data_IF_015552619004
#
_entry.id   IF_015552619004
#
_cell.length_a   1.000
_cell.length_b   1.000
_cell.length_c   1.000
_cell.angle_alpha   90.00
_cell.angle_beta   90.00
_cell.angle_gamma   90.00
#
_symmetry.space_group_name_H-M   'P 1'
#
loop_
_entity.id
_entity.type
_entity.pdbx_description
1 polymer ?
#
# COMPACT_ATOMS: atom_id res chain seq x y z
N UNK A 1 -6.51 -25.38 3.68
CA UNK A 1 -5.77 -25.47 4.60
C UNK A 1 -3.95 -25.05 3.70
N UNK A 2 -3.37 -24.38 4.23
CA UNK A 2 -1.23 -24.63 4.14
C UNK A 2 -1.00 -26.26 4.17
N UNK A 3 -0.44 -26.68 3.75
CA UNK A 3 0.18 -27.68 3.55
C UNK A 3 0.76 -28.43 4.85
N UNK A 4 0.97 -27.71 6.16
CA UNK A 4 1.16 -27.96 7.33
C UNK A 4 0.08 -27.94 8.63
N UNK A 5 -0.93 -27.31 8.35
CA UNK A 5 -1.88 -27.71 9.21
C UNK A 5 -1.28 -26.12 10.22
N UNK A 6 -2.16 -25.92 11.32
CA UNK A 6 -1.92 -25.13 12.21
C UNK A 6 -0.93 -25.09 13.02
N UNK A 7 0.00 -23.61 12.51
CA UNK A 7 1.53 -23.43 13.64
C UNK A 7 1.17 -22.17 14.66
N UNK A 8 1.46 -22.96 15.45
CA UNK A 8 1.37 -21.44 16.76
C UNK A 8 2.54 -20.77 16.81
N UNK A 9 3.24 -19.94 16.76
CA UNK A 9 3.76 -19.13 16.74
C UNK A 9 4.25 -18.48 18.24
N UNK A 10 3.30 -18.18 19.41
CA UNK A 10 3.57 -18.17 20.56
C UNK A 10 4.12 -16.94 20.85
N UNK A 11 4.55 -16.46 21.49
CA UNK A 11 5.65 -15.34 22.13
C UNK A 11 6.33 -14.65 20.45
N UNK A 12 6.63 -15.59 19.89
CA UNK A 12 7.33 -15.14 18.63
C UNK A 12 6.89 -14.40 17.58
N UNK A 13 5.26 -14.65 17.50
CA UNK A 13 4.42 -13.70 17.02
C UNK A 13 4.66 -12.56 17.29
N UNK A 14 4.18 -12.15 18.56
CA UNK A 14 4.24 -10.77 19.44
C UNK A 14 5.71 -10.17 18.79
N UNK A 15 7.00 -11.00 19.58
CA UNK A 15 8.27 -10.26 19.56
C UNK A 15 8.86 -9.88 18.55
N UNK A 16 8.59 -10.81 17.07
CA UNK A 16 9.24 -11.11 16.25
C UNK A 16 8.61 -10.69 14.72
N UNK A 17 7.20 -11.29 14.45
CA UNK A 17 6.76 -11.50 12.97
C UNK A 17 5.60 -10.19 13.49
N UNK A 18 5.24 -9.37 13.94
CA UNK A 18 4.20 -8.20 14.82
C UNK A 18 5.27 -7.07 14.39
N UNK A 19 6.71 -6.92 15.11
CA UNK A 19 7.62 -5.88 14.73
C UNK A 19 8.08 -6.13 13.21
N UNK A 20 8.18 -7.19 12.74
CA UNK A 20 8.79 -7.19 11.14
C UNK A 20 7.71 -6.50 10.28
N UNK A 21 6.08 -6.74 10.86
CA UNK A 21 5.42 -6.52 9.57
C UNK A 21 4.84 -5.24 9.31
N UNK A 22 4.78 -4.52 10.82
CA UNK A 22 4.37 -3.20 11.08
C UNK A 22 6.23 -2.58 9.74
N UNK A 23 7.18 -2.90 10.35
CA UNK A 23 8.42 -2.31 10.15
C UNK A 23 8.18 -2.46 8.35
N UNK A 24 8.19 -3.68 7.92
CA UNK A 24 8.08 -3.93 6.34
C UNK A 24 7.13 -3.23 5.91
N UNK A 25 5.82 -2.96 6.44
CA UNK A 25 4.83 -2.24 6.02
C UNK A 25 4.75 -1.23 5.65
N UNK A 26 5.61 -0.16 6.63
CA UNK A 26 5.84 1.56 6.88
C UNK A 26 6.81 1.32 6.21
N UNK A 27 7.86 1.10 5.40
CA UNK A 27 9.19 0.75 4.37
C UNK A 27 8.42 0.57 3.24
N UNK A 28 7.91 -0.07 2.78
CA UNK A 28 6.97 -0.46 1.45
C UNK A 28 6.20 0.87 1.25
N UNK A 29 5.55 1.49 2.08
CA UNK A 29 4.60 2.51 1.77
C UNK A 29 5.43 4.07 1.60
N UNK A 30 6.86 3.83 2.46
CA UNK A 30 7.58 4.78 2.01
C UNK A 30 7.90 4.54 0.43
N UNK A 31 8.58 3.59 0.38
CA UNK A 31 8.76 3.27 -0.78
C UNK A 31 8.59 3.28 -1.94
N UNK A 32 7.18 3.00 -2.02
CA UNK A 32 5.97 3.71 -3.39
C UNK A 32 5.95 4.72 -3.08
N UNK A 33 6.17 5.92 -2.86
CA UNK A 33 5.68 7.16 -2.45
C UNK A 33 6.66 8.26 -3.85
N UNK A 34 5.95 9.37 -3.32
CA UNK A 34 6.83 10.41 -3.82
C UNK A 34 6.56 11.06 -4.92
N UNK A 35 5.07 11.00 -5.53
CA UNK A 35 4.38 12.11 -6.68
C UNK A 35 2.81 12.39 -6.37
N UNK A 36 2.82 13.48 -5.96
CA UNK A 36 1.36 14.22 -6.03
C UNK A 36 0.35 13.45 -5.57
N UNK A 37 -0.57 13.37 -4.52
CA UNK A 37 -1.82 12.91 -4.01
C UNK A 37 -1.68 11.30 -4.17
N UNK A 38 -0.30 10.49 -4.76
CA UNK A 38 0.44 9.10 -4.64
C UNK A 38 -0.53 8.41 -3.29
N UNK A 39 0.36 8.99 -2.34
CA UNK A 39 0.15 8.02 -0.90
C UNK A 39 -0.80 8.42 -0.28
N UNK A 40 -1.62 9.53 0.00
CA UNK A 40 -2.92 9.91 0.24
C UNK A 40 -4.06 8.88 -0.53
N UNK A 41 -4.03 8.78 -1.72
CA UNK A 41 -4.99 8.39 -2.69
C UNK A 41 -4.74 6.82 -2.66
N UNK A 42 -3.59 6.14 -2.46
CA UNK A 42 -3.69 4.37 -2.55
C UNK A 42 -3.86 4.22 -0.89
N UNK A 43 -3.68 4.79 0.50
CA UNK A 43 -3.42 5.15 1.56
C UNK A 43 -5.52 5.26 2.08
N UNK A 44 -5.53 5.94 1.50
CA UNK A 44 -7.85 6.25 1.21
C UNK A 44 -7.76 4.28 0.96
N UNK A 45 -7.39 3.85 -0.54
CA UNK A 45 -8.27 3.02 -1.00
C UNK A 45 -7.86 1.79 -0.31
N UNK A 46 -7.01 2.08 0.12
CA UNK A 46 -6.23 0.50 1.04
C UNK A 46 -6.91 0.51 1.96
N UNK A 47 -7.46 1.44 2.43
CA UNK A 47 -7.66 2.19 4.31
C UNK A 47 -9.24 1.54 4.17
N UNK A 48 -10.36 1.71 2.57
CA UNK A 48 -11.47 1.90 2.76
C UNK A 48 -12.14 0.66 2.37
N UNK A 49 -11.06 -0.36 1.65
CA UNK A 49 -11.07 -1.85 1.04
C UNK A 49 -11.09 -2.73 2.52
N UNK A 50 -9.98 -2.32 3.29
CA UNK A 50 -9.99 -3.01 4.11
C UNK A 50 -11.17 -3.08 5.76
N UNK A 51 -11.24 -1.47 5.31
CA UNK A 51 -12.61 -1.15 6.13
C UNK A 51 -13.61 -2.34 6.13
N UNK A 52 -13.74 -2.21 4.64
CA UNK A 52 -15.13 -3.45 4.56
C UNK A 52 -14.99 -4.98 4.75
N UNK A 53 -13.52 -5.28 4.90
CA UNK A 53 -13.16 -6.57 5.13
C UNK A 53 -13.60 -6.51 6.65
N UNK A 54 -13.41 -5.32 7.54
CA UNK A 54 -12.93 -5.65 8.78
C UNK A 54 -14.33 -5.28 9.31
N UNK A 55 -15.07 -4.64 8.92
CA UNK A 55 -16.79 -4.80 9.31
C UNK A 55 -17.55 -6.07 8.65
N UNK A 56 -17.44 -6.89 8.04
CA UNK A 56 -17.88 -8.03 7.70
C UNK A 56 -17.14 -9.32 8.32
N UNK A 57 -16.14 -9.02 8.82
CA UNK A 57 -15.69 -10.48 9.49
C UNK A 57 -16.33 -10.63 10.58
N UNK A 58 -16.91 -9.49 11.39
CA UNK A 58 -17.80 -9.52 12.52
C UNK A 58 -17.55 -10.11 14.06
N UNK A 59 -16.00 -9.74 13.79
CA UNK A 59 -15.90 -9.52 15.17
C UNK A 59 -15.40 -8.71 16.10
N UNK A 60 -15.27 -8.91 17.45
CA UNK A 60 -14.80 -7.15 17.91
C UNK A 60 -13.78 -6.52 17.66
N UNK A 61 -12.70 -7.70 17.26
CA UNK A 61 -11.04 -7.46 16.57
C UNK A 61 -11.56 -6.59 15.44
N UNK A 62 -12.51 -6.88 14.70
CA UNK A 62 -13.03 -6.50 13.52
C UNK A 62 -13.27 -5.32 13.31
N UNK A 63 -14.04 -4.79 14.06
CA UNK A 63 -14.66 -3.57 14.85
C UNK A 63 -13.75 -2.79 15.19
N UNK A 64 -12.70 -2.81 15.80
CA UNK A 64 -11.91 -2.23 16.03
C UNK A 64 -10.68 -1.68 14.84
N UNK A 65 -10.94 -3.14 14.25
CA UNK A 65 -9.82 -2.34 12.56
C UNK A 65 -10.76 -1.55 11.82
N UNK A 66 -11.79 -1.40 11.55
CA UNK A 66 -12.64 -0.81 10.58
C UNK A 66 -12.40 0.46 11.44
N UNK A 67 -12.70 0.82 12.64
CA UNK A 67 -12.81 2.30 13.23
C UNK A 67 -11.11 2.84 12.79
N UNK A 68 -10.29 1.82 12.90
CA UNK A 68 -8.37 2.76 12.91
C UNK A 68 -9.15 3.09 11.36
N UNK A 69 -9.01 1.96 10.55
CA UNK A 69 -9.07 2.22 9.08
C UNK A 69 -9.75 3.47 8.42
N UNK A 70 -11.41 3.55 9.04
CA UNK A 70 -11.86 4.56 8.61
C UNK A 70 -11.86 5.62 8.97
N UNK A 71 -10.79 5.39 10.25
CA UNK A 71 -10.07 7.14 10.86
C UNK A 71 -9.18 7.49 10.06
N UNK A 72 -7.66 6.64 9.34
CA UNK A 72 -7.35 7.13 8.66
C UNK A 72 -7.53 7.86 7.23
N UNK A 73 -8.77 6.81 6.62
CA UNK A 73 -9.14 7.57 5.19
C UNK A 73 -9.63 8.70 5.56
N UNK A 74 -10.43 8.76 6.69
CA UNK A 74 -10.84 10.00 6.78
C UNK A 74 -9.41 11.21 6.46
N UNK A 75 -8.61 11.02 7.58
CA UNK A 75 -7.61 12.02 7.69
C UNK A 75 -6.80 12.19 6.19
N UNK A 76 -6.96 11.02 5.36
CA UNK A 76 -6.02 11.38 4.02
C UNK A 76 -6.84 12.07 3.27
N UNK A 77 -8.90 11.85 3.50
CA UNK A 77 -9.12 12.92 2.76
C UNK A 77 -8.97 13.46 2.83
N UNK A 78 -9.02 14.61 3.86
CA UNK A 78 -8.86 15.72 4.54
C UNK A 78 -7.26 15.88 4.00
N UNK A 79 -6.41 15.28 4.31
CA UNK A 79 -4.93 15.60 3.50
C UNK A 79 -4.86 15.83 2.35
N UNK A 80 -5.63 15.08 1.83
CA UNK A 80 -5.76 14.47 0.16
C UNK A 80 -5.80 16.12 -0.88
N UNK A 81 -7.14 16.82 -0.34
CA UNK A 81 -7.12 18.29 -0.52
C UNK A 81 -5.84 19.12 -0.60
N UNK A 82 -5.07 19.04 0.01
CA UNK A 82 -3.47 19.93 0.03
C UNK A 82 -2.58 19.41 -0.80
N UNK A 83 -2.82 17.81 -1.02
CA UNK A 83 -1.54 17.04 -1.59
C UNK A 83 -2.23 16.34 -2.76
N UNK A 84 -2.97 16.77 -3.30
CA UNK A 84 -3.70 16.49 -4.79
C UNK A 84 -2.52 17.52 -5.74
N UNK A 85 -2.07 16.95 -6.94
CA UNK A 85 -1.55 18.08 -7.59
C UNK A 85 -2.01 18.83 -8.01
N UNK A 86 -1.65 20.24 -8.33
CA UNK A 86 0.01 20.43 -7.87
C UNK A 86 -0.07 20.57 -6.56
N UNK A 87 0.57 19.75 -5.63
CA UNK A 87 0.81 19.17 -4.33
C UNK A 87 1.26 20.65 -3.67
N UNK A 88 0.13 21.34 -2.35
CA UNK A 88 0.75 22.27 -1.50
C UNK A 88 1.28 22.05 -0.05
N UNK A 89 1.20 20.91 0.22
CA UNK A 89 1.96 19.66 1.35
C UNK A 89 1.99 18.90 0.93
N UNK A 90 3.41 17.91 1.94
CA UNK A 90 3.88 16.90 1.47
C UNK A 90 3.60 15.76 2.62
N UNK A 91 3.07 14.80 2.58
CA UNK A 91 3.35 14.09 3.93
C UNK A 91 5.01 13.88 4.70
N UNK A 92 5.63 13.43 3.46
CA UNK A 92 7.34 13.32 4.22
C UNK A 92 7.20 11.97 4.78
N UNK A 93 8.35 11.03 5.14
CA UNK A 93 8.32 9.98 6.34
C UNK A 93 7.67 9.69 7.11
N UNK A 94 6.75 11.26 7.86
CA UNK A 94 6.41 11.00 8.95
C UNK A 94 5.09 10.37 8.55
N UNK A 95 4.25 10.92 7.18
CA UNK A 95 3.01 10.84 6.97
C UNK A 95 3.36 8.94 6.08
N UNK A 96 4.16 9.00 5.39
CA UNK A 96 4.20 7.71 4.86
C UNK A 96 4.49 6.44 5.75
N UNK A 97 5.88 6.31 6.26
CA UNK A 97 5.50 5.44 7.02
C UNK A 97 4.60 5.00 7.98
N UNK A 98 3.66 6.27 8.97
CA UNK A 98 2.84 6.02 9.55
C UNK A 98 1.52 5.70 8.85
N UNK A 99 1.43 5.43 7.16
CA UNK A 99 0.01 4.98 7.00
C UNK A 99 0.33 3.36 6.73
N UNK A 100 2.19 2.94 6.15
CA UNK A 100 1.83 1.65 6.12
C UNK A 100 1.62 0.72 8.09
N UNK A 101 2.20 1.89 8.85
CA UNK A 101 1.88 1.42 10.38
C UNK A 101 0.52 1.06 10.83
N UNK A 102 -0.29 2.06 10.28
CA UNK A 102 -1.34 2.02 10.88
C UNK A 102 -2.39 0.95 9.79
N UNK A 103 -2.00 0.21 8.84
CA UNK A 103 -2.91 -0.21 7.92
C UNK A 103 -2.31 -1.84 8.41
N UNK A 104 -0.72 -2.03 8.99
CA UNK A 104 -0.57 -3.47 9.31
C UNK A 104 -1.10 -3.44 10.71
N UNK A 105 -1.32 -2.45 11.39
CA UNK A 105 -1.62 -2.74 12.58
C UNK A 105 -3.29 -3.04 12.80
N UNK A 106 -3.95 -2.13 12.00
CA UNK A 106 -5.21 -2.92 11.47
C UNK A 106 -5.35 -4.20 11.19
N UNK A 107 -4.63 -4.46 10.21
CA UNK A 107 -4.47 -5.84 9.72
C UNK A 107 -4.26 -7.11 10.48
N UNK A 108 -3.38 -6.56 11.63
CA UNK A 108 -2.94 -7.73 12.98
C UNK A 108 -4.31 -7.94 13.62
N UNK A 109 -4.47 -6.68 14.22
CA UNK A 109 -5.94 -6.58 15.03
C UNK A 109 -6.82 -7.38 14.75
N UNK A 110 -7.18 -7.16 13.29
CA UNK A 110 -8.63 -7.54 12.90
C UNK A 110 -8.46 -8.97 12.54
N UNK A 111 -7.15 -9.42 12.14
CA UNK A 111 -6.72 -11.08 11.93
C UNK A 111 -7.09 -11.13 10.71
N UNK A 112 -6.86 -10.96 9.89
CA UNK A 112 -7.29 -10.50 8.36
C UNK A 112 -6.28 -10.56 7.66
N UNK A 113 -5.05 -10.98 7.37
CA UNK A 113 -3.36 -10.72 6.97
C UNK A 113 -3.46 -11.36 5.57
N UNK A 114 -4.07 -12.36 5.52
CA UNK A 114 -4.48 -12.84 4.07
C UNK A 114 -4.73 -11.89 3.04
N UNK A 115 -5.88 -11.05 3.42
CA UNK A 115 -5.86 -9.61 2.54
C UNK A 115 -5.42 -8.88 2.50
N UNK A 116 -4.91 -8.37 3.73
CA UNK A 116 -3.89 -7.40 3.92
C UNK A 116 -2.39 -7.73 2.78
N UNK A 117 -2.45 -8.91 2.92
CA UNK A 117 -0.80 -9.06 1.91
C UNK A 117 -1.38 -8.64 0.37
N UNK A 118 -2.92 -9.12 -0.27
CA UNK A 118 -2.98 -8.57 -1.48
C UNK A 118 -3.38 -7.07 -1.74
N UNK A 119 -4.14 -6.53 -0.57
CA UNK A 119 -4.02 -5.11 -0.34
C UNK A 119 -2.77 -4.67 -0.85
N UNK A 120 -1.65 -4.59 -0.25
CA UNK A 120 -0.30 -4.65 -0.13
C UNK A 120 0.96 -4.87 -1.33
N UNK A 121 0.19 -5.94 -2.10
CA UNK A 121 0.74 -6.11 -3.69
C UNK A 121 1.40 -5.20 -4.43
N UNK A 122 0.88 -3.58 -4.53
CA UNK A 122 1.83 -2.89 -5.38
C UNK A 122 3.24 -2.23 -4.56
N UNK A 123 2.83 -2.53 -3.44
CA UNK A 123 3.91 -1.76 -2.58
C UNK A 123 5.40 -3.09 -2.04
N UNK A 124 4.97 -4.37 -1.81
CA UNK A 124 5.66 -5.71 -2.32
C UNK A 124 6.21 -5.47 -3.75
N UNK A 125 6.01 -4.90 -4.81
CA UNK A 125 5.76 -5.11 -6.18
C UNK A 125 7.44 -4.36 -6.15
N UNK A 126 7.15 -2.89 -5.81
CA UNK A 126 8.03 -1.76 -5.80
C UNK A 126 9.40 -1.90 -4.79
N UNK A 127 9.03 -2.94 -3.77
CA UNK A 127 10.07 -3.34 -2.72
C UNK A 127 11.02 -4.37 -3.67
N UNK A 128 10.60 -5.03 -4.08
CA UNK A 128 11.77 -6.30 -4.85
C UNK A 128 11.84 -5.29 -5.95
N UNK A 129 11.19 -4.70 -7.18
CA UNK A 129 11.74 -4.09 -8.01
C UNK A 129 13.07 -3.17 -7.60
N UNK A 130 13.03 -2.63 -6.42
CA UNK A 130 13.83 -1.52 -5.77
C UNK A 130 15.00 -2.99 -5.35
N UNK A 131 14.58 -3.79 -4.28
CA UNK A 131 15.99 -4.16 -3.76
C UNK A 131 16.61 -5.28 -5.20
N UNK A 132 16.10 -5.53 -6.05
CA UNK A 132 16.36 -5.94 -7.30
C UNK A 132 17.67 -4.86 -7.96
N UNK A 133 17.24 -3.55 -7.97
CA UNK A 133 18.27 -2.39 -8.42
C UNK A 133 18.98 -2.37 -6.99
N UNK A 134 19.40 -2.74 -6.35
CA UNK A 134 20.11 -2.79 -4.88
C UNK A 134 20.01 -1.27 -4.14
N UNK A 135 18.43 -1.36 -3.95
CA UNK A 135 17.81 0.04 -3.46
C UNK A 135 18.42 1.45 -3.44
N UNK A 136 18.27 1.88 -4.74
CA UNK A 136 18.42 3.11 -5.43
C UNK A 136 18.09 4.21 -4.47
N UNK A 137 18.74 4.77 -4.05
CA UNK A 137 18.14 6.24 -2.93
C UNK A 137 17.98 7.52 -4.20
N UNK A 138 18.50 7.78 -5.39
CA UNK A 138 18.13 8.54 -5.89
C UNK A 138 18.10 7.99 -7.78
N UNK A 139 17.15 9.02 -8.28
CA UNK A 139 17.26 8.93 -9.62
C UNK A 139 15.76 8.10 -10.16
N UNK A 140 15.09 7.11 -8.98
CA UNK A 140 13.90 6.51 -8.56
C UNK A 140 12.23 7.14 -9.27
N UNK A 141 12.81 8.52 -8.87
CA UNK A 141 11.31 9.35 -9.41
C UNK A 141 11.24 9.69 -10.62
N UNK A 142 12.63 8.72 -11.44
CA UNK A 142 12.77 9.54 -12.90
C UNK A 142 12.98 11.08 -13.73
N UNK A 143 13.05 10.94 -14.73
CA UNK A 143 13.27 12.19 -14.99
C UNK A 143 11.97 13.02 -15.72
N UNK A 144 11.80 14.59 -15.78
CA UNK A 144 10.79 15.22 -15.96
C UNK A 144 11.21 16.19 -16.97
N UNK A 145 10.54 16.00 -18.06
CA UNK A 145 10.70 16.64 -19.66
C UNK A 145 9.25 17.02 -20.34
N UNK A 146 8.74 18.41 -20.01
CA UNK A 146 7.79 18.59 -21.00
C UNK A 146 6.89 18.20 -20.63
N UNK A 147 6.57 18.39 -19.34
CA UNK A 147 5.64 18.30 -18.43
C UNK A 147 4.96 16.84 -18.29
N UNK A 148 6.26 16.04 -18.67
CA UNK A 148 6.04 14.38 -18.18
C UNK A 148 7.19 13.46 -17.50
N UNK A 149 6.89 12.86 -17.15
CA UNK A 149 8.12 11.73 -16.18
C UNK A 149 8.43 11.02 -17.53
N UNK A 150 9.80 10.90 -17.62
CA UNK A 150 10.38 9.45 -18.06
C UNK A 150 11.09 9.03 -17.29
N UNK A 151 11.80 7.41 -17.87
CA UNK A 151 12.77 6.54 -16.63
C UNK A 151 14.16 7.33 -17.17
N UNK A 152 14.96 6.99 -15.92
CA UNK A 152 15.79 7.92 -15.35
C UNK A 152 17.21 7.53 -16.58
N UNK A 153 17.17 6.33 -16.66
CA UNK A 153 18.16 5.56 -17.57
C UNK A 153 17.32 4.69 -18.75
N UNK A 154 17.62 4.06 -19.45
CA UNK A 154 17.13 2.78 -20.38
C UNK A 154 16.55 1.79 -19.42
N UNK A 155 17.14 1.27 -18.50
CA UNK A 155 16.66 0.72 -17.73
C UNK A 155 16.08 0.94 -16.30
N UNK A 156 14.69 0.75 -16.06
CA UNK A 156 13.44 1.19 -15.11
C UNK A 156 14.32 0.89 -13.83
N UNK A 157 14.27 1.24 -12.83
CA UNK A 157 15.02 0.93 -11.48
C UNK A 157 14.02 0.91 -10.36
N UNK A 158 12.31 1.62 -10.74
CA UNK A 158 11.17 1.07 -9.91
C UNK A 158 10.09 1.12 -10.79
N UNK A 159 9.00 0.85 -9.87
CA UNK A 159 7.51 0.31 -10.46
C UNK A 159 7.51 1.66 -11.10
N UNK A 160 7.26 2.75 -10.19
CA UNK A 160 7.13 4.07 -11.23
C UNK A 160 7.51 3.88 -12.42
N UNK A 161 9.24 4.09 -13.02
CA UNK A 161 9.84 4.18 -13.50
C UNK A 161 9.45 2.81 -14.96
N UNK A 162 8.77 1.77 -14.27
CA UNK A 162 8.33 0.40 -15.58
C UNK A 162 6.68 1.54 -16.12
N UNK A 163 6.21 2.19 -15.38
CA UNK A 163 5.26 2.91 -15.39
C UNK A 163 5.22 3.54 -16.90
N UNK A 164 6.67 4.65 -16.64
CA UNK A 164 6.97 5.65 -17.73
C UNK A 164 7.47 5.32 -18.74
N UNK A 165 7.99 3.97 -18.79
CA UNK A 165 8.93 3.60 -19.79
C UNK A 165 7.68 2.92 -20.71
N UNK A 166 6.40 1.84 -20.28
CA UNK A 166 5.76 1.54 -20.81
C UNK A 166 4.70 2.67 -21.78
N UNK A 167 4.43 3.93 -21.02
CA UNK A 167 3.41 4.79 -21.34
C UNK A 167 4.27 5.76 -22.27
N UNK A 168 5.80 5.50 -22.73
CA UNK A 168 6.56 6.79 -23.40
C UNK A 168 6.86 7.90 -22.91
N UNK A 169 6.52 8.01 -21.91
CA UNK A 169 6.35 9.35 -20.82
C UNK A 169 5.16 9.57 -20.23
N UNK A 170 5.22 9.76 -19.05
CA UNK A 170 3.52 10.07 -18.35
C UNK A 170 3.73 11.68 -17.66
N UNK A 171 2.26 12.36 -17.49
CA UNK A 171 2.33 13.31 -16.41
C UNK A 171 2.28 13.19 -15.34
N UNK A 172 2.38 13.66 -14.31
CA UNK A 172 2.87 13.22 -13.03
C UNK A 172 1.39 12.84 -12.41
N UNK A 173 0.36 13.72 -12.45
CA UNK A 173 -1.00 13.46 -12.53
C UNK A 173 -1.69 12.15 -12.54
N UNK A 174 -1.67 11.57 -14.63
CA UNK A 174 -1.51 10.53 -14.55
C UNK A 174 -0.74 9.50 -13.75
N UNK A 175 0.60 9.65 -13.91
CA UNK A 175 0.80 8.25 -12.81
C UNK A 175 0.31 8.56 -11.50
N UNK A 176 -0.22 9.09 -11.12
CA UNK A 176 -0.46 9.01 -9.93
C UNK A 176 -2.15 8.69 -9.65
N UNK A 177 -3.12 8.91 -10.82
CA UNK A 177 -4.08 8.19 -11.28
C UNK A 177 -4.53 6.63 -11.39
N UNK A 178 -3.08 6.15 -12.45
CA UNK A 178 -2.72 4.97 -12.34
C UNK A 178 -2.18 4.13 -10.91
N UNK A 179 -1.60 4.36 -10.25
CA UNK A 179 -1.41 4.05 -9.54
C UNK A 179 -2.38 4.14 -8.09
N UNK A 180 -3.30 4.89 -8.55
CA UNK A 180 -4.52 4.36 -7.58
C UNK A 180 -5.23 3.54 -8.04
N UNK A 181 -5.66 3.38 -8.99
CA UNK A 181 -6.49 2.55 -9.93
C UNK A 181 -5.88 1.31 -10.39
N UNK A 182 -4.67 1.02 -9.93
CA UNK A 182 -3.96 -0.78 -10.03
C UNK A 182 -4.32 -0.30 -7.99
N UNK A 183 -4.41 -0.09 -7.57
CA UNK A 183 -4.34 -0.39 -5.98
C UNK A 183 -6.13 -0.61 -5.79
N UNK A 184 -7.12 -0.06 -6.40
CA UNK A 184 -8.10 -0.39 -6.26
C UNK A 184 -8.55 -2.03 -7.08
N UNK A 185 -7.70 -2.17 -7.84
CA UNK A 185 -7.47 -3.53 -8.76
C UNK A 185 -7.71 -4.70 -7.44
N UNK A 186 -6.31 -4.05 -7.20
CA UNK A 186 -5.78 -5.22 -5.84
C UNK A 186 -6.67 -5.09 -4.72
N UNK A 187 -7.60 -4.31 -4.23
CA UNK A 187 -8.51 -3.92 -3.24
C UNK A 187 -9.95 -4.70 -3.46
N UNK A 188 -10.49 -4.37 -5.06
CA UNK A 188 -11.30 -5.22 -5.16
C UNK A 188 -11.28 -7.30 -5.38
N UNK A 189 -10.00 -7.03 -5.95
CA UNK A 189 -9.67 -8.52 -5.88
C UNK A 189 -9.69 -9.18 -4.01
N UNK A 190 -9.16 -8.18 -3.54
CA UNK A 190 -9.27 -8.57 -1.96
C UNK A 190 -10.58 -9.29 -0.82
N UNK A 191 -11.19 -8.16 -1.56
CA UNK A 191 -13.23 -7.71 -1.38
C UNK A 191 -13.84 -9.04 -2.08
N UNK A 192 -13.55 -9.11 -2.96
CA UNK A 192 -14.29 -10.30 -3.66
C UNK A 192 -13.61 -12.27 -3.36
N UNK A 193 -12.32 -12.07 -2.90
CA UNK A 193 -11.66 -13.12 -2.41
C UNK A 193 -12.21 -13.80 -1.15
N UNK A 194 -12.31 -12.28 0.40
CA UNK A 194 -13.16 -12.62 0.79
C UNK A 194 -14.58 -12.90 1.23
N UNK A 195 -15.24 -12.37 0.02
CA UNK A 195 -16.56 -12.68 -0.48
C UNK A 195 -17.05 -14.06 -0.73
N UNK A 196 -16.27 -14.81 -1.29
CA UNK A 196 -16.39 -16.41 -1.16
C UNK A 196 -16.33 -16.83 0.07
N UNK A 197 -17.32 -17.60 0.21
CA UNK A 197 -17.58 -18.12 1.68
C UNK A 197 -16.92 -19.33 1.94
N UNK A 198 -16.07 -20.24 0.83
CA UNK A 198 -15.17 -21.63 0.71
C UNK A 198 -13.62 -20.90 1.16
N UNK A 199 -13.61 -19.85 0.96
CA UNK A 199 -11.85 -19.26 1.58
C UNK A 199 -11.93 -18.63 2.66
N UNK A 200 -12.73 -18.63 3.58
CA UNK A 200 -12.97 -18.21 4.90
C UNK A 200 -11.62 -18.87 5.80
N UNK A 201 -11.71 -20.19 5.29
CA UNK A 201 -11.14 -21.39 6.04
C UNK A 201 -9.65 -21.98 5.40
N UNK A 202 -9.21 -20.91 4.64
CA UNK A 202 -7.96 -21.20 3.97
C UNK A 202 -6.54 -20.20 5.00
#
# INVERSE_FOLDING_TARGET
MPFIGEINFGIFYALILVPIAITACSNMTNMLAGFNGMEAGMGITMSLSLAVIALFIGTPEGLIAFIILISLAGALLGFLKYNWFPAKVFPGDVGNLTIGAVIATAIIIGNFESYGVIVMLPFIIEFFVKLINKLPTKNWQGKYIGGKLYPFNEKPISFAQWLMYLSKGISEKNLTITFIGIEIIFCIIAILIFAIPNLHYL
#
